data_IF_682859770597
#
_entry.id   IF_682859770597
#
_cell.length_a   1.000
_cell.length_b   1.000
_cell.length_c   1.000
_cell.angle_alpha   90.00
_cell.angle_beta   90.00
_cell.angle_gamma   90.00
#
_symmetry.space_group_name_H-M   'P 1'
#
loop_
_entity.id
_entity.type
_entity.pdbx_description
1 polymer ?
#
# COMPACT_ATOMS: atom_id res chain seq x y z
N UNK A 1 -27.11 5.63 2.48
CA UNK A 1 -26.13 6.37 3.01
C UNK A 1 -24.87 5.77 2.23
N UNK A 2 -23.97 6.83 1.30
CA UNK A 2 -22.73 5.92 0.90
C UNK A 2 -21.59 5.67 1.80
N UNK A 3 -21.50 4.35 1.44
CA UNK A 3 -20.24 3.55 2.74
C UNK A 3 -18.65 4.44 1.97
N UNK A 4 -17.95 3.95 3.19
CA UNK A 4 -16.40 4.15 2.76
C UNK A 4 -15.73 2.75 2.65
N UNK A 5 -15.45 2.31 1.97
CA UNK A 5 -14.68 0.49 1.83
C UNK A 5 -12.58 0.98 1.89
N UNK A 6 -12.71 0.59 2.86
CA UNK A 6 -11.17 0.91 3.02
C UNK A 6 -10.13 -0.73 3.00
N UNK A 7 -9.88 -0.84 1.98
CA UNK A 7 -8.69 -2.43 1.45
C UNK A 7 -7.51 -1.79 2.07
N UNK A 8 -7.12 -3.13 3.17
CA UNK A 8 -5.99 -3.23 3.68
C UNK A 8 -4.96 -4.07 2.61
N UNK A 9 -3.94 -4.19 2.35
CA UNK A 9 -3.18 -5.24 1.51
C UNK A 9 -1.83 -4.99 2.21
N UNK A 10 -2.02 -6.14 3.00
CA UNK A 10 -0.60 -6.71 3.79
C UNK A 10 1.05 -6.88 3.01
N UNK A 11 2.20 -7.04 3.46
CA UNK A 11 3.82 -7.00 3.23
C UNK A 11 3.71 -8.67 2.59
N UNK A 12 4.98 -9.06 2.70
CA UNK A 12 5.61 -10.77 2.25
C UNK A 12 4.79 -11.27 2.33
N UNK A 13 4.52 -11.68 4.04
CA UNK A 13 3.94 -12.20 4.60
C UNK A 13 2.30 -12.38 5.01
N UNK A 14 1.61 -12.18 4.03
CA UNK A 14 0.53 -11.86 4.20
C UNK A 14 -0.67 -12.89 3.77
N UNK A 15 0.48 -13.95 4.38
CA UNK A 15 -0.46 -15.56 4.78
C UNK A 15 -0.80 -15.26 6.53
N UNK A 16 0.14 -14.63 7.04
CA UNK A 16 -0.22 -14.01 8.15
C UNK A 16 -1.65 -13.59 9.01
N UNK A 17 -2.11 -14.91 10.05
CA UNK A 17 -3.55 -14.46 10.88
C UNK A 17 -3.35 -13.34 11.74
N UNK A 18 -4.62 -12.60 11.74
CA UNK A 18 -4.57 -11.58 12.72
C UNK A 18 -4.51 -10.20 12.38
N UNK A 19 -4.22 -9.77 10.80
CA UNK A 19 -4.41 -8.49 10.14
C UNK A 19 -6.03 -8.02 10.07
N UNK A 20 -7.08 -9.22 9.73
CA UNK A 20 -8.56 -9.09 9.83
C UNK A 20 -9.04 -8.33 11.40
N UNK A 21 -8.12 -8.89 12.70
CA UNK A 21 -8.67 -8.32 14.11
C UNK A 21 -8.14 -7.23 14.09
N UNK A 22 -7.01 -6.87 13.64
CA UNK A 22 -6.57 -5.63 13.75
C UNK A 22 -7.24 -4.49 12.72
N UNK A 23 -7.36 -4.72 11.39
CA UNK A 23 -8.09 -4.23 10.75
C UNK A 23 -9.58 -3.77 10.51
N UNK A 24 -10.37 -4.95 11.24
CA UNK A 24 -11.53 -4.62 11.70
C UNK A 24 -11.52 -3.34 12.73
N UNK A 25 -10.66 -3.24 13.80
CA UNK A 25 -11.21 -2.01 14.83
C UNK A 25 -10.93 -0.91 13.63
N UNK A 26 -10.69 -0.84 12.57
CA UNK A 26 -11.01 0.78 11.73
C UNK A 26 -12.36 1.03 12.18
N UNK A 27 -13.52 0.21 12.28
CA UNK A 27 -14.48 0.19 11.96
C UNK A 27 -15.05 1.83 12.88
N UNK A 28 -14.35 1.78 14.01
CA UNK A 28 -13.91 2.96 14.87
C UNK A 28 -14.19 4.36 13.73
N UNK A 29 -13.73 4.29 12.50
CA UNK A 29 -13.72 5.48 12.00
C UNK A 29 -14.85 5.73 10.66
N UNK A 30 -15.95 5.13 11.07
CA UNK A 30 -17.46 5.18 10.06
C UNK A 30 -16.68 4.04 8.94
N UNK A 31 -15.61 3.44 8.81
CA UNK A 31 -15.41 3.09 7.67
C UNK A 31 -15.72 1.50 7.30
N UNK A 32 -15.91 0.54 6.09
CA UNK A 32 -15.83 -0.77 6.05
C UNK A 32 -14.54 -1.39 5.42
N UNK A 33 -13.74 -1.55 6.90
CA UNK A 33 -12.67 -2.34 6.13
C UNK A 33 -12.47 -4.07 5.79
N UNK A 34 -11.44 -3.91 4.67
CA UNK A 34 -11.02 -4.90 4.11
C UNK A 34 -9.72 -5.35 4.56
N UNK A 35 -9.85 -6.44 4.39
CA UNK A 35 -7.88 -7.13 4.27
C UNK A 35 -8.18 -7.64 2.84
N UNK A 36 -7.05 -7.46 1.56
CA UNK A 36 -6.96 -8.45 0.42
C UNK A 36 -5.59 -9.01 0.63
N UNK A 37 -5.12 -10.48 0.38
CA UNK A 37 -4.11 -10.99 0.35
C UNK A 37 -3.51 -11.23 -0.95
N UNK A 38 -2.45 -11.00 -1.64
CA UNK A 38 -1.91 -10.73 -2.96
C UNK A 38 -1.72 -12.26 -3.01
N UNK A 39 -1.12 -12.75 -1.75
CA UNK A 39 -0.37 -14.15 -1.72
C UNK A 39 0.76 -13.92 -2.89
N UNK A 40 1.93 -13.04 -2.13
CA UNK A 40 2.96 -13.05 -2.50
C UNK A 40 4.03 -14.51 -2.52
N UNK A 41 3.78 -14.89 -1.48
CA UNK A 41 4.47 -16.60 -1.73
C UNK A 41 3.48 -17.46 -2.36
N UNK A 42 2.85 -17.65 -2.96
CA UNK A 42 1.83 -18.85 -3.38
C UNK A 42 2.23 -19.60 -4.55
N UNK A 43 4.10 -19.35 -5.07
CA UNK A 43 4.51 -19.95 -6.23
C UNK A 43 4.22 -19.00 -7.52
N UNK A 44 3.47 -18.44 -7.33
CA UNK A 44 3.32 -16.95 -8.36
C UNK A 44 3.82 -16.50 -8.93
N UNK A 45 4.79 -16.53 -9.82
CA UNK A 45 5.78 -15.73 -10.35
C UNK A 45 5.50 -14.16 -10.44
N UNK A 46 4.26 -14.28 -11.40
CA UNK A 46 4.19 -13.03 -12.09
C UNK A 46 3.22 -11.99 -10.90
N UNK A 47 3.65 -10.84 -11.25
CA UNK A 47 2.58 -9.27 -10.71
C UNK A 47 1.73 -9.79 -11.46
N UNK A 48 1.38 -9.22 -12.46
CA UNK A 48 0.30 -8.89 -14.11
C UNK A 48 -1.04 -9.82 -13.68
N UNK A 49 -0.66 -11.35 -13.39
CA UNK A 49 -2.31 -12.32 -12.80
C UNK A 49 -2.54 -11.97 -10.99
N UNK A 50 -1.96 -11.43 -10.53
CA UNK A 50 -2.27 -11.12 -9.02
C UNK A 50 -3.37 -9.40 -9.42
N UNK A 51 -2.28 -8.65 -10.02
CA UNK A 51 -2.91 -7.50 -10.12
C UNK A 51 -4.32 -7.25 -10.26
N UNK A 52 -4.01 -7.87 -11.66
CA UNK A 52 -5.59 -8.37 -12.27
C UNK A 52 -6.97 -9.08 -11.24
N UNK A 53 -6.31 -9.82 -10.34
CA UNK A 53 -7.42 -10.32 -9.40
C UNK A 53 -7.86 -9.49 -8.50
N UNK A 54 -6.88 -8.49 -8.15
CA UNK A 54 -6.71 -7.25 -6.87
C UNK A 54 -8.11 -6.18 -7.44
N UNK A 55 -7.66 -5.80 -8.92
CA UNK A 55 -8.48 -4.90 -9.64
C UNK A 55 -9.91 -5.66 -9.64
N UNK A 56 -9.90 -6.76 -10.20
CA UNK A 56 -11.41 -7.43 -10.27
C UNK A 56 -11.78 -7.53 -8.64
N UNK A 57 -11.47 -7.72 -7.90
CA UNK A 57 -11.77 -7.69 -6.49
C UNK A 57 -12.37 -5.84 -6.20
N UNK A 58 -11.60 -5.22 -6.71
CA UNK A 58 -11.64 -3.48 -6.40
C UNK A 58 -12.82 -3.06 -7.29
N UNK A 59 -13.43 -3.30 -8.75
CA UNK A 59 -14.68 -3.75 -9.15
C UNK A 59 -15.73 -4.28 -8.65
N UNK A 60 -15.84 -5.56 -7.75
CA UNK A 60 -16.77 -5.61 -7.12
C UNK A 60 -17.27 -4.99 -6.09
N UNK A 61 -16.29 -4.10 -5.49
CA UNK A 61 -17.09 -3.42 -4.60
C UNK A 61 -17.69 -2.05 -5.35
N UNK A 62 -18.79 -1.59 -4.35
CA UNK A 62 -19.49 -0.28 -5.02
C UNK A 62 -19.54 1.26 -5.30
N UNK A 63 -17.89 1.05 -6.35
CA UNK A 63 -17.06 2.08 -6.42
C UNK A 63 -18.19 3.24 -7.29
N UNK A 64 -18.83 2.76 -7.44
CA UNK A 64 -19.62 4.53 -8.48
C UNK A 64 -21.15 4.86 -7.18
N UNK A 65 -20.89 4.17 -6.64
CA UNK A 65 -22.40 4.72 -4.86
C UNK A 65 -21.40 4.97 -3.65
N UNK A 66 -20.22 4.43 -3.37
CA UNK A 66 -19.21 4.00 -2.25
C UNK A 66 -18.15 4.83 -2.66
N UNK A 67 -17.58 4.76 -1.57
CA UNK A 67 -15.73 5.44 -1.86
C UNK A 67 -15.17 3.98 -1.40
N UNK A 68 -13.83 4.19 -2.03
CA UNK A 68 -13.09 3.29 -1.76
C UNK A 68 -11.50 3.67 -2.00
N UNK A 69 -11.17 3.48 -0.67
CA UNK A 69 -9.58 3.96 -0.36
C UNK A 69 -8.59 2.22 -0.28
N UNK A 70 -7.13 2.53 -0.54
CA UNK A 70 -6.49 1.87 -0.66
C UNK A 70 -5.64 1.96 0.48
N UNK A 71 -4.55 0.86 1.35
CA UNK A 71 -3.81 1.08 2.13
C UNK A 71 -2.95 0.06 2.07
N UNK A 72 -1.49 -0.32 1.85
CA UNK A 72 -0.68 -0.54 1.15
C UNK A 72 0.48 -0.56 2.08
N UNK A 73 0.59 -2.10 3.19
CA UNK A 73 2.03 -1.78 4.08
C UNK A 73 3.14 -2.80 3.22
N UNK A 74 4.41 -2.15 3.25
CA UNK A 74 5.64 -2.85 2.97
C UNK A 74 5.61 -3.68 1.05
N UNK A 75 5.58 -4.57 0.73
CA UNK A 75 5.06 -5.21 -0.76
C UNK A 75 3.81 -4.51 -1.02
N UNK A 76 2.60 -4.83 -0.35
CA UNK A 76 0.92 -4.12 -0.60
C UNK A 76 1.16 -2.78 -1.18
N UNK A 77 2.27 -1.62 -0.84
CA UNK A 77 2.90 -0.34 -1.10
C UNK A 77 2.68 -0.09 -2.65
N UNK A 78 3.27 -1.19 -3.42
CA UNK A 78 3.68 -0.99 -4.56
C UNK A 78 2.38 -1.47 -5.20
N UNK A 79 1.64 -2.69 -4.64
CA UNK A 79 0.45 -2.98 -5.23
C UNK A 79 -0.76 -2.69 -5.78
N UNK A 80 -1.41 -1.24 -4.30
CA UNK A 80 -2.33 -0.42 -4.33
C UNK A 80 -1.82 0.61 -5.17
N UNK A 81 -0.60 0.73 -5.38
CA UNK A 81 -0.71 2.32 -6.33
C UNK A 81 -0.53 1.32 -8.33
N UNK A 82 -0.22 0.52 -8.28
CA UNK A 82 -0.38 -0.18 -9.64
C UNK A 82 -1.77 -0.11 -9.79
N UNK A 83 -2.58 -0.24 -8.49
CA UNK A 83 -4.46 -0.92 -8.85
C UNK A 83 -4.74 0.42 -8.74
N UNK A 84 -4.03 1.16 -8.19
CA UNK A 84 -5.02 2.78 -8.65
C UNK A 84 -4.67 3.66 -9.58
N UNK A 85 -3.44 3.46 -10.73
CA UNK A 85 -2.91 3.88 -11.51
C UNK A 85 -4.08 3.20 -12.65
N UNK A 86 -4.20 1.89 -12.37
CA UNK A 86 -5.60 1.56 -13.38
C UNK A 86 -7.21 2.02 -12.70
N UNK A 87 -7.29 2.10 -11.68
CA UNK A 87 -8.49 2.67 -11.14
C UNK A 87 -8.38 4.35 -10.82
N UNK A 88 -8.56 5.27 -11.28
CA UNK A 88 -7.77 6.63 -11.34
C UNK A 88 -9.57 7.47 -10.08
N UNK A 89 -10.79 6.62 -9.83
CA UNK A 89 -11.80 6.88 -9.09
C UNK A 89 -11.43 6.36 -7.75
N UNK A 90 -10.75 5.95 -7.28
CA UNK A 90 -10.10 5.40 -6.65
C UNK A 90 -9.97 6.89 -5.28
N UNK A 91 -10.39 7.20 -4.03
CA UNK A 91 -10.14 7.71 -3.27
C UNK A 91 -9.38 8.40 -2.95
N UNK A 92 -8.64 7.72 -2.10
CA UNK A 92 -6.88 7.95 -1.37
C UNK A 92 -6.47 6.75 -1.57
N UNK A 93 -4.81 6.59 -1.64
CA UNK A 93 -4.16 5.16 -1.39
C UNK A 93 -3.05 6.01 -0.52
N UNK A 94 -2.56 5.09 0.18
CA UNK A 94 -1.81 5.10 1.51
C UNK A 94 -0.63 3.80 1.07
N UNK A 95 0.76 4.28 1.05
CA UNK A 95 1.78 3.76 1.14
C UNK A 95 2.20 3.90 2.65
N UNK A 96 2.37 2.24 3.44
CA UNK A 96 3.12 2.26 4.55
C UNK A 96 4.35 1.28 4.46
N UNK A 97 5.43 2.59 4.31
CA UNK A 97 6.42 1.22 4.56
C UNK A 97 6.96 0.85 3.40
N UNK A 98 6.02 0.82 2.11
CA UNK A 98 6.39 0.26 1.08
C UNK A 98 7.57 0.58 -0.03
N UNK A 99 8.06 -0.37 -0.60
CA UNK A 99 9.17 0.24 -1.71
C UNK A 99 8.04 0.17 -2.64
N UNK A 100 8.55 1.74 -3.50
CA UNK A 100 7.98 2.06 -4.46
C UNK A 100 9.04 2.15 -5.99
N UNK A 101 10.30 1.80 -5.68
CA UNK A 101 11.47 1.79 -6.67
C UNK A 101 12.87 0.83 -6.09
N UNK A 102 13.31 0.50 -7.54
CA UNK A 102 14.73 -0.24 -7.42
C UNK A 102 15.60 0.80 -6.32
N UNK A 103 15.62 1.95 -6.46
CA UNK A 103 16.55 2.86 -6.10
C UNK A 103 18.41 2.89 -6.57
N UNK A 104 18.80 3.51 -6.50
CA UNK A 104 20.51 3.62 -6.38
C UNK A 104 21.22 3.66 -6.00
N UNK A 105 21.86 2.85 -5.83
CA UNK A 105 23.20 2.32 -4.18
C UNK A 105 22.30 2.62 -3.21
N UNK A 106 21.55 1.46 -2.81
CA UNK A 106 20.51 1.46 -1.83
C UNK A 106 20.74 0.31 -1.09
N UNK A 107 20.77 -0.11 0.43
CA UNK A 107 21.16 -1.68 0.80
C UNK A 107 19.50 -1.39 1.86
N UNK A 108 18.53 -2.85 1.65
CA UNK A 108 19.23 -3.94 0.40
C UNK A 108 18.76 -3.61 -0.48
N UNK A 109 19.56 -4.18 -1.66
CA UNK A 109 18.90 -4.31 -2.87
C UNK A 109 17.86 -4.40 -3.10
N UNK A 110 17.00 -4.05 -4.40
CA UNK A 110 16.07 -4.85 -4.66
C UNK A 110 15.93 -6.40 -4.53
N UNK A 111 17.23 -7.04 -5.46
CA UNK A 111 16.91 -8.11 -5.56
C UNK A 111 17.02 -9.04 -4.25
N UNK A 112 17.85 -8.47 -3.31
CA UNK A 112 17.88 -8.65 -1.96
C UNK A 112 16.65 -9.20 -1.09
N UNK A 113 15.78 -7.84 -1.57
CA UNK A 113 14.99 -8.11 -0.73
C UNK A 113 13.24 -8.92 -1.40
N UNK A 114 13.21 -8.92 -2.38
CA UNK A 114 12.46 -9.53 -3.00
C UNK A 114 13.07 -11.29 -3.65
N UNK A 115 14.21 -11.63 -2.92
CA UNK A 115 14.35 -13.13 -3.31
C UNK A 115 13.61 -14.55 -3.52
N UNK A 116 12.77 -14.07 -2.15
CA UNK A 116 11.76 -15.03 -2.00
C UNK A 116 9.90 -14.62 -3.03
N UNK A 117 10.25 -13.39 -3.46
CA UNK A 117 8.84 -13.09 -4.11
C UNK A 117 9.40 -12.19 -5.38
N UNK A 118 9.49 -13.18 -6.86
CA UNK A 118 9.93 -12.23 -7.87
C UNK A 118 8.42 -11.68 -8.28
N UNK A 119 6.88 -11.99 -8.01
CA UNK A 119 5.91 -11.04 -8.34
C UNK A 119 5.88 -9.88 -7.23
N UNK A 120 6.95 -9.53 -6.23
CA UNK A 120 7.16 -8.20 -5.29
C UNK A 120 7.77 -7.35 -6.16
N UNK A 121 8.92 -7.85 -6.77
CA UNK A 121 10.11 -7.05 -7.43
C UNK A 121 9.42 -7.02 -9.15
N UNK A 122 8.67 -7.51 -9.56
CA UNK A 122 7.60 -6.93 -10.42
C UNK A 122 7.02 -5.73 -10.16
N UNK A 123 6.04 -6.42 -9.19
CA UNK A 123 5.06 -4.46 -8.80
C UNK A 123 5.99 -3.80 -8.42
N UNK A 124 6.99 -3.55 -7.80
CA UNK A 124 8.07 -2.65 -7.50
C UNK A 124 8.77 -2.04 -9.01
N UNK A 125 9.17 -2.79 -10.01
CA UNK A 125 9.46 -2.25 -11.18
C UNK A 125 8.11 -1.75 -12.26
N UNK A 126 7.15 -2.24 -11.56
CA UNK A 126 5.61 -1.74 -12.89
C UNK A 126 5.74 -0.39 -12.31
N UNK A 127 5.42 -0.07 -10.81
CA UNK A 127 5.13 0.91 -10.40
C UNK A 127 6.21 1.92 -11.21
N UNK A 128 7.56 1.69 -10.69
CA UNK A 128 8.59 3.15 -11.23
C UNK A 128 8.32 3.15 -12.55
N UNK A 129 8.06 2.34 -13.62
CA UNK A 129 7.71 2.23 -14.33
C UNK A 129 6.82 3.21 -15.10
N UNK A 130 5.83 3.18 -14.31
CA UNK A 130 4.34 4.15 -14.59
C UNK A 130 3.82 5.25 -13.59
N UNK A 131 5.31 5.40 -12.43
CA UNK A 131 5.17 6.94 -11.77
C UNK A 131 5.19 8.12 -11.95
N UNK A 132 5.87 8.45 -13.20
CA UNK A 132 5.91 9.44 -14.29
C UNK A 132 4.57 9.80 -14.81
N UNK A 133 3.91 8.89 -15.30
CA UNK A 133 2.53 9.18 -15.97
C UNK A 133 1.45 9.60 -15.08
N UNK A 134 1.85 9.49 -13.89
CA UNK A 134 0.67 10.03 -12.34
C UNK A 134 0.52 11.37 -12.57
N UNK A 135 -0.78 11.95 -12.38
CA UNK A 135 -0.86 13.25 -12.51
C UNK A 135 -0.84 14.06 -11.58
N UNK A 136 -0.54 15.15 -11.01
CA UNK A 136 -0.88 16.07 -9.82
C UNK A 136 -2.49 15.71 -9.22
N UNK A 137 -3.47 15.70 -9.97
CA UNK A 137 -4.22 15.19 -9.45
C UNK A 137 -4.27 14.21 -8.65
N UNK A 138 -3.84 12.96 -9.29
CA UNK A 138 -3.44 11.66 -8.53
C UNK A 138 -2.30 11.43 -7.49
N UNK A 139 -1.54 12.18 -7.69
CA UNK A 139 -0.27 12.50 -6.62
C UNK A 139 -1.08 12.93 -5.30
N UNK A 140 -1.99 13.98 -5.62
CA UNK A 140 -2.61 14.62 -4.51
C UNK A 140 -3.44 13.65 -3.49
N UNK A 141 -3.88 12.36 -3.95
CA UNK A 141 -5.10 11.64 -3.41
C UNK A 141 -3.72 10.32 -2.73
N UNK A 142 -2.28 10.66 -2.78
CA UNK A 142 -1.45 9.35 -2.03
C UNK A 142 -0.92 9.87 -0.92
N UNK A 143 -0.65 9.38 0.64
CA UNK A 143 0.14 9.53 1.67
C UNK A 143 0.97 8.26 1.32
N UNK A 144 2.01 8.89 1.71
CA UNK A 144 3.62 7.67 2.18
C UNK A 144 3.57 7.98 3.74
N UNK A 145 3.90 6.82 3.87
CA UNK A 145 4.48 7.18 5.38
C UNK A 145 5.94 6.27 6.02
N UNK A 146 6.41 7.22 6.18
CA UNK A 146 8.15 5.94 6.56
C UNK A 146 8.49 6.18 7.85
N UNK A 147 8.96 5.21 8.39
CA UNK A 147 9.46 5.45 9.60
C UNK A 147 11.02 6.27 10.34
N UNK A 148 11.52 7.10 10.99
CA UNK A 148 13.02 7.31 11.13
C UNK A 148 13.66 6.60 10.54
N UNK A 149 13.97 5.19 10.71
CA UNK A 149 14.81 4.20 10.42
C UNK A 149 13.97 2.99 10.22
N UNK A 150 14.49 2.41 9.23
CA UNK A 150 13.66 1.10 8.41
C UNK A 150 15.16 0.36 7.35
N UNK A 151 15.23 -0.50 8.10
CA UNK A 151 16.36 -2.06 7.43
C UNK A 151 16.22 -2.47 6.74
N UNK A 152 14.62 -2.80 6.24
CA UNK A 152 14.59 -3.41 4.97
C UNK A 152 13.82 -2.63 3.40
N UNK A 153 13.65 -1.54 3.71
CA UNK A 153 13.50 -0.52 2.83
C UNK A 153 13.79 0.57 2.81
N UNK A 154 14.83 1.56 1.85
CA UNK A 154 15.29 2.26 1.93
C UNK A 154 14.90 3.63 1.35
N UNK A 155 14.79 4.40 2.51
CA UNK A 155 14.01 5.63 2.56
C UNK A 155 13.72 6.35 1.89
N UNK A 156 15.03 6.35 0.43
CA UNK A 156 14.46 7.19 -0.61
C UNK A 156 13.66 6.04 -1.34
N UNK A 157 13.41 5.22 -1.19
CA UNK A 157 12.60 4.43 -2.38
C UNK A 157 10.93 4.52 -1.70
N UNK A 158 10.59 4.94 -0.76
CA UNK A 158 9.61 5.04 -0.33
C UNK A 158 8.05 6.32 -0.68
N UNK A 159 8.81 7.74 -0.88
CA UNK A 159 8.50 8.83 -0.87
C UNK A 159 8.00 8.69 -2.43
N UNK A 160 6.83 9.76 -2.70
CA UNK A 160 6.28 9.98 -3.64
C UNK A 160 6.35 11.48 -3.92
N UNK A 161 6.77 12.14 -5.44
CA UNK A 161 6.85 13.42 -5.12
C UNK A 161 5.66 14.06 -5.77
N UNK A 162 5.11 15.39 -5.52
CA UNK A 162 3.66 15.85 -5.45
C UNK A 162 2.14 14.86 -4.64
N UNK A 163 2.63 13.39 -3.61
CA UNK A 163 2.45 13.22 -2.65
C UNK A 163 2.56 13.98 -1.38
N UNK A 164 1.79 13.68 -0.04
CA UNK A 164 1.73 13.78 1.33
C UNK A 164 2.86 12.61 1.61
N UNK A 165 4.19 13.45 2.21
CA UNK A 165 5.00 12.33 2.82
C UNK A 165 5.19 12.73 4.07
N UNK A 166 4.31 11.69 4.89
CA UNK A 166 5.09 11.62 6.29
C UNK A 166 6.11 10.83 6.83
N UNK A 167 6.54 11.37 8.17
CA UNK A 167 7.62 10.20 8.92
C UNK A 167 6.83 10.10 10.03
N UNK A 168 7.00 8.61 10.89
CA UNK A 168 6.33 8.53 12.17
C UNK A 168 7.72 8.11 13.01
N UNK A 169 7.63 8.65 14.42
CA UNK A 169 8.80 8.56 15.30
C UNK A 169 8.79 6.89 15.68
N UNK A 170 9.14 5.95 14.25
CA UNK A 170 9.23 4.48 14.85
C UNK A 170 10.84 4.24 14.37
N UNK A 171 11.16 3.29 14.46
CA UNK A 171 12.70 2.12 14.24
C UNK A 171 11.38 1.18 14.00
N UNK A 172 12.68 0.35 12.81
CA UNK A 172 12.48 -1.15 12.07
C UNK A 172 11.17 -0.99 11.69
N UNK A 173 11.33 -2.05 10.14
CA UNK A 173 10.06 -2.16 9.38
C UNK A 173 9.17 -3.04 9.69
N UNK A 174 9.14 -3.83 10.63
CA UNK A 174 7.43 -4.52 10.80
C UNK A 174 7.21 -3.93 12.01
N UNK A 175 7.52 -3.48 13.23
CA UNK A 175 7.20 -2.94 14.10
C UNK A 175 6.50 -1.31 13.54
N UNK A 176 6.93 -0.86 12.91
CA UNK A 176 6.35 0.72 11.97
C UNK A 176 5.00 0.59 11.12
N UNK A 177 5.24 -1.03 10.49
CA UNK A 177 4.11 -0.95 10.07
C UNK A 177 2.84 -1.58 10.45
N UNK A 178 3.25 -2.56 11.88
CA UNK A 178 2.32 -2.78 12.88
C UNK A 178 1.86 -1.44 13.22
N UNK A 179 2.62 -0.77 13.94
CA UNK A 179 2.42 0.62 14.06
C UNK A 179 1.30 1.65 13.69
N UNK A 180 1.34 1.64 12.01
CA UNK A 180 1.10 2.35 11.40
C UNK A 180 -0.45 1.85 11.35
N UNK A 181 -1.03 0.56 11.72
CA UNK A 181 -2.49 0.22 11.57
C UNK A 181 -2.95 -0.11 12.48
N UNK A 182 -2.18 0.24 13.48
CA UNK A 182 -3.20 -0.06 15.24
C UNK A 182 -2.48 1.46 15.35
N UNK A 183 -1.76 2.07 16.01
CA UNK A 183 -1.36 3.31 17.04
C UNK A 183 -1.42 4.77 16.01
N UNK A 184 -1.11 4.01 14.74
CA UNK A 184 -0.60 5.62 14.06
C UNK A 184 -1.95 5.99 12.89
N UNK A 185 -2.96 4.86 13.30
CA UNK A 185 -4.01 4.76 12.06
C UNK A 185 -4.90 6.15 12.00
N UNK A 186 -5.43 6.76 13.29
CA UNK A 186 -5.50 8.36 13.20
C UNK A 186 -5.20 9.19 11.97
N UNK A 187 -3.72 8.83 11.65
CA UNK A 187 -2.71 9.59 10.51
C UNK A 187 -3.48 9.19 9.06
N UNK A 188 -3.50 7.73 9.19
CA UNK A 188 -4.35 7.37 7.66
C UNK A 188 -5.56 8.08 7.60
N UNK A 189 -6.61 7.65 8.50
CA UNK A 189 -7.60 8.12 8.48
C UNK A 189 -8.32 9.60 8.28
N UNK A 190 -7.63 10.55 9.43
CA UNK A 190 -7.77 12.38 8.76
C UNK A 190 -7.10 12.18 7.21
N UNK A 191 -6.30 11.49 6.60
CA UNK A 191 -5.88 11.46 5.38
C UNK A 191 -7.51 11.33 4.58
N UNK A 192 -7.52 10.14 4.67
CA UNK A 192 -9.05 8.92 3.92
C UNK A 192 -10.19 10.27 4.01
N UNK A 193 -10.53 10.40 4.84
CA UNK A 193 -11.82 11.38 5.70
C UNK A 193 -11.91 12.68 4.80
N UNK A 194 -10.85 13.56 4.95
CA UNK A 194 -10.63 15.02 4.50
C UNK A 194 -9.98 15.14 2.86
N UNK A 195 -9.74 13.97 2.05
CA UNK A 195 -10.35 13.92 0.88
C UNK A 195 -11.90 14.38 -0.02
#
# INVERSE_FOLDING_TARGET
MSKHHVVYVPGLDDSRKGYELIIEKWKIYGVVPHVYRMGWKDGETSFKPKLKRFTSYIDQLPINKDLVSLVGASAGGSAVLNTYIERPQIHAVINLCGRLREGKNVHPSLDFASRKSPAFKESVKLFEKREPNMTATQRGKVLTITPLWDEVVPRSTVSLSGAVNKTIPSVEHMLSGLLCITIFSPLIFKFILKK
#
